data_IF_256692553204
#
_entry.id   IF_256692553204
#
_cell.length_a   1.000
_cell.length_b   1.000
_cell.length_c   1.000
_cell.angle_alpha   90.00
_cell.angle_beta   90.00
_cell.angle_gamma   90.00
#
_symmetry.space_group_name_H-M   'P 1'
#
loop_
_entity.id
_entity.type
_entity.pdbx_description
1 polymer ?
#
# COMPACT_ATOMS: atom_id res chain seq x y z
N UNK A 1 -30.54 59.70 14.38
CA UNK A 1 -29.09 60.52 13.40
C UNK A 1 -28.07 60.26 13.62
N UNK A 2 -26.84 60.08 12.48
CA UNK A 2 -25.37 60.54 12.40
C UNK A 2 -24.91 58.86 12.59
N UNK A 3 -24.78 57.99 11.59
CA UNK A 3 -23.70 58.35 10.76
C UNK A 3 -22.16 57.58 11.26
N UNK A 4 -21.36 56.57 10.66
CA UNK A 4 -20.13 56.53 10.81
C UNK A 4 -20.01 54.89 10.11
N UNK A 5 -19.69 54.47 9.12
CA UNK A 5 -18.49 54.49 8.04
C UNK A 5 -17.16 53.84 8.53
N UNK A 6 -17.28 53.00 8.12
CA UNK A 6 -15.74 52.65 8.27
C UNK A 6 -15.51 51.02 7.28
N UNK A 7 -15.27 51.10 5.93
CA UNK A 7 -15.05 50.68 4.99
C UNK A 7 -14.22 49.49 5.06
N UNK A 8 -14.67 48.65 4.13
CA UNK A 8 -14.32 47.25 3.44
C UNK A 8 -14.13 47.43 2.17
N UNK A 9 -13.05 47.70 1.65
CA UNK A 9 -12.87 47.52 -0.15
C UNK A 9 -12.69 46.65 -0.38
N UNK A 10 -13.98 45.82 -1.34
CA UNK A 10 -13.83 44.93 -1.84
C UNK A 10 -13.32 44.98 -3.54
N UNK A 11 -12.27 44.78 -3.37
CA UNK A 11 -11.82 45.32 -5.68
C UNK A 11 -10.63 44.38 -4.98
N UNK A 12 -10.01 43.51 -6.06
CA UNK A 12 -10.07 43.63 -7.39
C UNK A 12 -9.66 41.72 -7.91
N UNK A 13 -10.77 41.11 -8.65
CA UNK A 13 -10.42 40.26 -9.69
C UNK A 13 -8.81 40.77 -10.23
N UNK A 14 -7.87 39.66 -10.18
CA UNK A 14 -7.08 39.79 -11.56
C UNK A 14 -5.53 39.05 -11.38
N UNK A 15 -5.18 38.24 -11.67
CA UNK A 15 -4.12 37.65 -12.80
C UNK A 15 -2.47 38.13 -12.42
N UNK A 16 -2.21 37.65 -11.56
CA UNK A 16 -0.70 37.55 -11.88
C UNK A 16 -0.31 36.73 -11.74
N UNK A 17 0.55 35.88 -12.49
CA UNK A 17 1.59 34.86 -12.63
C UNK A 17 2.99 35.14 -12.63
N UNK A 18 3.61 33.82 -11.71
CA UNK A 18 5.54 34.01 -11.56
C UNK A 18 5.96 34.34 -10.68
N UNK A 19 6.80 33.91 -10.05
CA UNK A 19 7.90 32.99 -10.38
C UNK A 19 8.88 31.71 -9.38
N UNK A 20 9.22 30.70 -10.12
CA UNK A 20 10.19 29.97 -9.30
C UNK A 20 10.81 30.38 -8.38
N UNK A 21 11.09 29.19 -7.62
CA UNK A 21 12.67 28.73 -6.97
C UNK A 21 12.22 27.66 -6.11
N UNK A 22 12.34 26.31 -6.59
CA UNK A 22 13.79 25.45 -6.10
C UNK A 22 14.21 24.65 -4.87
N UNK A 23 13.87 23.48 -4.44
CA UNK A 23 15.09 22.60 -4.19
C UNK A 23 14.23 21.63 -2.82
N UNK A 24 13.74 20.58 -2.69
CA UNK A 24 13.52 19.56 -2.02
C UNK A 24 13.23 18.70 -2.60
N UNK A 25 14.53 17.73 -3.59
CA UNK A 25 13.93 16.46 -3.72
C UNK A 25 14.29 15.60 -2.65
N UNK A 26 13.34 14.44 -2.72
CA UNK A 26 14.30 12.98 -2.61
C UNK A 26 13.38 11.67 -2.65
N UNK A 27 13.23 11.74 -3.92
CA UNK A 27 13.08 10.15 -4.46
C UNK A 27 11.47 9.12 -3.63
N UNK A 28 10.78 8.89 -4.96
CA UNK A 28 10.87 7.63 -5.44
C UNK A 28 9.94 7.94 -6.78
N UNK A 29 10.80 8.36 -8.37
CA UNK A 29 9.67 7.90 -9.23
C UNK A 29 10.12 6.44 -9.56
N UNK A 30 8.46 6.19 -10.16
CA UNK A 30 8.82 4.78 -11.19
C UNK A 30 7.31 4.33 -10.94
N UNK A 31 6.63 4.59 -12.09
CA UNK A 31 6.29 4.13 -13.54
C UNK A 31 5.07 4.75 -14.00
N UNK A 32 5.53 6.23 -15.01
CA UNK A 32 5.69 5.78 -16.25
C UNK A 32 4.43 5.08 -16.97
N UNK A 33 3.75 6.10 -18.04
CA UNK A 33 3.20 5.14 -18.99
C UNK A 33 4.18 4.06 -19.82
N UNK A 34 3.96 2.60 -20.20
CA UNK A 34 4.61 1.57 -20.84
C UNK A 34 3.13 0.77 -20.51
N UNK A 35 3.59 -0.15 -21.84
CA UNK A 35 2.58 -0.93 -22.51
C UNK A 35 2.18 -2.05 -21.39
N UNK A 36 1.01 -2.42 -20.81
CA UNK A 36 0.96 -4.04 -19.63
C UNK A 36 1.64 -5.03 -20.13
N UNK A 37 1.69 -5.43 -21.68
CA UNK A 37 3.04 -6.54 -21.76
C UNK A 37 4.32 -6.47 -21.16
N UNK A 38 4.88 -5.25 -20.87
CA UNK A 38 5.96 -5.02 -20.58
C UNK A 38 6.27 -5.41 -18.85
N UNK A 39 5.14 -5.40 -18.17
CA UNK A 39 5.49 -5.23 -16.66
C UNK A 39 6.01 -6.62 -16.34
N UNK A 40 7.44 -5.91 -15.30
CA UNK A 40 7.91 -7.14 -14.33
C UNK A 40 6.41 -8.54 -13.98
N UNK A 41 7.32 -8.98 -14.52
CA UNK A 41 6.60 -10.70 -13.92
C UNK A 41 5.90 -10.70 -12.45
N UNK A 42 6.62 -10.20 -11.32
CA UNK A 42 6.60 -9.45 -9.79
C UNK A 42 5.46 -8.82 -9.83
N UNK A 43 5.36 -7.56 -10.56
CA UNK A 43 4.24 -6.78 -10.55
C UNK A 43 2.64 -7.45 -10.73
N UNK A 44 2.45 -8.20 -11.75
CA UNK A 44 1.21 -8.90 -12.31
C UNK A 44 1.02 -10.17 -11.28
N UNK A 45 2.06 -10.80 -10.75
CA UNK A 45 2.27 -11.34 -9.26
C UNK A 45 1.51 -10.75 -8.38
N UNK A 46 1.80 -9.72 -8.12
CA UNK A 46 1.56 -8.86 -6.82
C UNK A 46 -0.06 -8.55 -7.24
N UNK A 47 -0.40 -8.12 -8.24
CA UNK A 47 -1.51 -7.16 -8.69
C UNK A 47 -2.66 -8.63 -8.40
N UNK A 48 -2.51 -9.66 -8.94
CA UNK A 48 -3.30 -10.98 -8.61
C UNK A 48 -3.23 -11.23 -6.87
N UNK A 49 -2.07 -11.66 -6.07
CA UNK A 49 -2.03 -12.07 -4.89
C UNK A 49 -2.83 -11.14 -4.20
N UNK A 50 -2.62 -9.67 -4.63
CA UNK A 50 -3.24 -8.53 -3.90
C UNK A 50 -4.91 -8.79 -3.91
N UNK A 51 -5.65 -8.76 -5.24
CA UNK A 51 -6.79 -9.26 -5.30
C UNK A 51 -7.45 -10.25 -4.28
N UNK A 52 -6.75 -11.15 -4.61
CA UNK A 52 -7.30 -12.71 -3.97
C UNK A 52 -7.02 -12.51 -2.19
N UNK A 53 -5.87 -11.65 -1.68
CA UNK A 53 -5.62 -11.46 -0.58
C UNK A 53 -7.03 -10.61 -0.08
N UNK A 54 -7.33 -9.87 -0.36
CA UNK A 54 -8.18 -8.43 -0.23
C UNK A 54 -9.94 -9.58 -0.49
N UNK A 55 -10.13 -9.41 -1.53
CA UNK A 55 -11.52 -10.78 -1.39
C UNK A 55 -11.37 -12.03 -0.51
N UNK A 56 -10.64 -12.72 -0.64
CA UNK A 56 -10.87 -14.20 0.00
C UNK A 56 -10.22 -13.84 1.72
N UNK A 57 -8.91 -13.52 2.08
CA UNK A 57 -7.95 -13.92 3.12
C UNK A 57 -8.50 -12.67 3.83
N UNK A 58 -8.39 -11.67 4.01
CA UNK A 58 -8.78 -9.91 4.52
C UNK A 58 -9.71 -10.84 5.68
N UNK A 59 -11.26 -10.76 5.00
CA UNK A 59 -12.40 -10.83 5.63
C UNK A 59 -12.12 -11.76 6.99
N UNK A 60 -11.76 -13.05 6.42
CA UNK A 60 -11.15 -14.09 7.67
C UNK A 60 -10.44 -13.49 8.84
N UNK A 61 -9.38 -13.09 8.38
CA UNK A 61 -8.60 -12.80 9.57
C UNK A 61 -8.82 -11.24 10.39
N UNK A 62 -9.63 -10.48 9.16
CA UNK A 62 -10.54 -9.63 10.28
C UNK A 62 -11.44 -9.97 11.47
N UNK A 63 -11.80 -11.07 11.06
CA UNK A 63 -12.85 -11.58 11.82
C UNK A 63 -12.21 -12.19 12.94
N UNK A 64 -10.91 -12.97 13.01
CA UNK A 64 -10.16 -13.12 14.27
C UNK A 64 -9.62 -11.89 14.96
N UNK A 65 -9.67 -10.45 14.19
CA UNK A 65 -9.00 -9.36 15.01
C UNK A 65 -8.02 -8.78 14.36
N UNK A 66 -7.12 -9.78 13.51
CA UNK A 66 -6.02 -9.43 12.81
C UNK A 66 -6.27 -8.73 11.73
N UNK A 67 -5.04 -8.17 10.79
CA UNK A 67 -5.01 -7.60 9.63
C UNK A 67 -4.10 -8.28 8.53
N UNK A 68 -4.01 -8.37 7.52
CA UNK A 68 -2.62 -8.27 6.49
C UNK A 68 -2.85 -7.43 5.67
N UNK A 69 -1.73 -7.56 5.00
CA UNK A 69 -0.95 -6.24 3.85
C UNK A 69 -0.11 -7.21 2.96
N UNK A 70 -0.35 -7.06 1.87
CA UNK A 70 0.66 -7.50 0.44
C UNK A 70 1.94 -5.93 0.57
N UNK A 71 3.07 -6.26 1.09
CA UNK A 71 4.03 -5.06 0.63
C UNK A 71 4.35 -5.12 -0.62
N UNK A 72 4.92 -5.88 -0.99
CA UNK A 72 5.75 -6.46 -2.06
C UNK A 72 5.93 -7.99 -2.53
N UNK A 73 6.17 -8.18 -3.47
CA UNK A 73 6.64 -9.55 -4.33
C UNK A 73 7.91 -9.42 -5.08
N UNK A 74 8.46 -10.48 -4.66
CA UNK A 74 9.83 -10.47 -5.07
C UNK A 74 10.02 -11.47 -5.09
N UNK A 75 10.27 -12.41 -6.49
CA UNK A 75 11.11 -13.31 -7.72
C UNK A 75 10.14 -14.66 -7.08
N UNK A 76 8.44 -14.19 -6.67
CA UNK A 76 7.92 -15.10 -6.84
C UNK A 76 7.21 -15.56 -4.91
N UNK A 77 8.00 -14.64 -4.06
CA UNK A 77 8.22 -14.86 -2.79
C UNK A 77 7.33 -13.23 -2.40
N UNK A 78 6.14 -13.77 -1.60
CA UNK A 78 5.26 -12.57 -1.06
C UNK A 78 5.71 -12.20 0.07
N UNK A 79 5.78 -11.00 0.34
CA UNK A 79 6.35 -9.66 1.35
C UNK A 79 5.11 -9.74 2.07
N UNK A 80 4.84 -10.30 2.90
CA UNK A 80 3.59 -9.66 3.59
C UNK A 80 3.72 -9.02 5.66
N UNK A 81 2.82 -8.18 5.64
CA UNK A 81 3.33 -7.67 6.70
C UNK A 81 1.49 -8.00 7.60
N UNK A 82 2.35 -8.66 9.04
CA UNK A 82 0.75 -8.78 9.73
C UNK A 82 0.37 -8.07 10.66
N UNK A 83 -1.20 -7.86 11.40
CA UNK A 83 -1.24 -6.86 12.51
C UNK A 83 -2.48 -7.10 13.07
N UNK A 84 -2.32 -6.74 14.25
CA UNK A 84 -3.73 -6.93 15.24
C UNK A 84 -3.29 -8.74 15.69
N UNK A 85 -4.79 -9.27 16.48
CA UNK A 85 -4.31 -9.87 17.03
C UNK A 85 -3.07 -11.44 16.61
N UNK A 86 -2.65 -11.26 15.70
CA UNK A 86 -1.86 -11.81 14.95
C UNK A 86 -0.71 -12.06 15.23
N UNK A 87 0.08 -10.68 15.87
CA UNK A 87 0.99 -10.19 15.99
C UNK A 87 1.54 -10.49 16.78
N UNK A 88 2.92 -10.82 16.70
CA UNK A 88 3.28 -11.37 18.22
C UNK A 88 3.26 -13.09 18.55
N UNK A 89 2.37 -13.92 17.61
CA UNK A 89 2.43 -15.00 17.96
C UNK A 89 2.77 -15.77 17.09
N UNK A 90 4.23 -16.32 17.19
CA UNK A 90 5.06 -16.96 16.89
C UNK A 90 4.71 -18.43 16.41
N UNK A 91 3.62 -19.17 17.23
CA UNK A 91 3.42 -20.42 17.34
C UNK A 91 1.71 -20.47 16.43
N UNK A 92 1.36 -19.36 15.96
CA UNK A 92 -0.01 -19.23 15.36
C UNK A 92 0.40 -18.73 13.34
N UNK A 93 1.49 -17.83 13.15
CA UNK A 93 2.08 -17.25 12.27
C UNK A 93 2.28 -18.15 11.19
N UNK A 94 3.15 -19.40 11.00
CA UNK A 94 3.34 -20.42 10.46
C UNK A 94 2.27 -20.89 9.87
N UNK A 95 1.25 -21.35 10.79
CA UNK A 95 0.42 -22.13 9.97
C UNK A 95 -0.70 -21.29 9.31
N UNK A 96 -0.65 -20.10 9.59
CA UNK A 96 -1.57 -18.94 9.03
C UNK A 96 -0.88 -18.27 7.45
N UNK A 97 0.37 -18.24 7.66
CA UNK A 97 1.87 -17.92 6.26
C UNK A 97 1.05 -19.64 5.37
N UNK A 98 1.23 -20.69 6.42
CA UNK A 98 0.77 -22.14 4.94
C UNK A 98 -0.92 -21.46 4.27
N UNK A 99 -1.51 -21.81 5.26
CA UNK A 99 -2.60 -21.47 5.07
C UNK A 99 -3.11 -20.07 3.45
N UNK A 100 -2.70 -19.05 3.75
CA UNK A 100 -2.28 -17.59 3.19
C UNK A 100 -2.03 -18.06 1.40
N UNK A 101 -0.22 -18.75 1.79
CA UNK A 101 0.15 -19.35 0.66
C UNK A 101 -0.34 -20.34 0.13
N UNK A 102 -0.95 -21.53 -0.03
CA UNK A 102 -1.92 -22.73 -0.55
C UNK A 102 -3.14 -21.77 -0.98
N UNK A 103 -4.01 -20.94 -0.55
CA UNK A 103 -5.00 -20.22 -1.31
C UNK A 103 -4.44 -19.37 -2.33
N UNK A 104 -3.26 -18.81 -2.64
CA UNK A 104 -2.75 -17.92 -3.44
C UNK A 104 -2.34 -18.48 -4.38
N UNK A 105 -1.82 -19.89 -4.00
CA UNK A 105 -0.80 -20.71 -4.69
C UNK A 105 -1.76 -21.43 -6.32
N UNK A 106 -3.26 -21.59 -5.36
CA UNK A 106 -3.98 -22.29 -6.54
C UNK A 106 -4.39 -21.63 -7.43
N UNK A 107 -4.26 -20.31 -7.47
CA UNK A 107 -5.24 -19.16 -8.03
C UNK A 107 -3.90 -18.28 -9.03
N UNK A 108 -3.11 -18.05 -8.21
CA UNK A 108 -1.62 -17.34 -8.89
C UNK A 108 -0.28 -18.42 -9.25
N UNK A 109 -0.33 -19.00 -10.37
CA UNK A 109 0.77 -19.74 -10.66
C UNK A 109 2.13 -19.23 -10.92
N UNK A 110 3.03 -18.80 -9.91
CA UNK A 110 4.16 -18.76 -10.39
C UNK A 110 4.62 -18.39 -8.71
N UNK A 111 3.74 -17.93 -7.75
CA UNK A 111 4.05 -17.92 -5.96
C UNK A 111 5.01 -19.09 -5.82
N UNK A 112 5.93 -18.87 -5.24
CA UNK A 112 6.83 -19.64 -4.25
C UNK A 112 7.03 -19.80 -3.27
N UNK A 113 6.57 -18.53 -2.10
CA UNK A 113 6.44 -18.65 -0.76
C UNK A 113 6.32 -17.47 -0.67
N UNK A 114 5.80 -17.23 0.75
CA UNK A 114 5.70 -16.03 1.82
C UNK A 114 6.59 -15.54 2.51
N UNK A 115 7.10 -14.36 3.02
CA UNK A 115 7.73 -14.21 4.18
C UNK A 115 7.46 -13.07 4.93
N UNK A 116 7.21 -12.75 6.41
CA UNK A 116 6.95 -11.65 6.82
C UNK A 116 7.96 -10.48 6.83
N UNK A 117 7.21 -9.46 6.71
CA UNK A 117 8.27 -7.98 6.97
C UNK A 117 8.98 -7.97 8.15
N UNK A 118 9.82 -8.30 8.67
CA UNK A 118 10.70 -8.30 9.74
C UNK A 118 10.70 -6.54 10.04
N UNK A 119 10.33 -5.65 10.61
CA UNK A 119 11.25 -4.60 11.10
C UNK A 119 12.26 -5.15 12.32
N UNK A 120 13.08 -4.01 12.30
CA UNK A 120 14.63 -3.81 13.05
C UNK A 120 14.34 -3.47 14.64
N UNK A 121 13.55 -2.75 14.64
CA UNK A 121 13.29 -1.66 16.03
C UNK A 121 12.69 -2.48 17.10
N UNK A 122 11.91 -3.95 17.26
CA UNK A 122 11.76 -5.04 18.23
C UNK A 122 12.95 -5.50 18.65
N UNK A 123 13.80 -5.14 18.54
CA UNK A 123 15.26 -6.19 19.43
C UNK A 123 16.07 -4.76 20.20
#
# INVERSE_FOLDING_TARGET
MLSQIVKGKLTTSSYFTRYFTTTANTTNEIKSTENEEDLPLDTKIYRAADKILEERIKPFIQQDGGDVVLEDVKDGVLIVSLSGACQGCHAKSSTLYGGILGIIQEEVPGVKGIREKLDFDDI
#
